data_IF_473215923954
#
_entry.id   IF_473215923954
#
_cell.length_a   1.000
_cell.length_b   1.000
_cell.length_c   1.000
_cell.angle_alpha   90.00
_cell.angle_beta   90.00
_cell.angle_gamma   90.00
#
_symmetry.space_group_name_H-M   'P 1'
#
loop_
_entity.id
_entity.type
_entity.pdbx_description
1 polymer ?
#
# COMPACT_ATOMS: atom_id res chain seq x y z
N UNK A 1 -0.21 20.03 -4.48
CA UNK A 1 0.02 19.48 -3.20
C UNK A 1 1.16 20.29 -2.88
N UNK A 2 0.82 20.70 -1.52
CA UNK A 2 2.01 21.36 -0.55
C UNK A 2 2.35 20.45 -0.04
N UNK A 3 4.30 20.33 -0.44
CA UNK A 3 5.10 19.46 0.61
C UNK A 3 5.63 19.94 1.79
N UNK A 4 4.90 19.47 2.90
CA UNK A 4 5.72 19.17 4.26
C UNK A 4 7.12 18.98 4.27
N UNK A 5 7.77 20.00 4.86
CA UNK A 5 9.41 19.78 5.05
C UNK A 5 9.61 19.06 6.45
N UNK A 6 10.21 18.18 6.79
CA UNK A 6 10.40 17.12 7.89
C UNK A 6 11.74 16.59 8.23
N UNK A 7 12.14 17.17 9.62
CA UNK A 7 13.46 17.33 9.73
C UNK A 7 13.48 15.81 10.86
N UNK A 8 14.07 14.82 10.50
CA UNK A 8 14.33 13.29 11.52
C UNK A 8 15.74 12.79 11.25
N UNK A 9 16.05 12.52 12.89
CA UNK A 9 17.27 11.66 13.23
C UNK A 9 17.10 10.08 12.44
N UNK A 10 18.23 9.86 12.23
CA UNK A 10 18.36 8.74 11.23
C UNK A 10 20.03 7.87 11.64
N UNK A 11 19.34 6.40 11.44
CA UNK A 11 21.15 5.96 12.46
C UNK A 11 21.87 6.05 10.94
N UNK A 12 23.21 5.74 11.22
CA UNK A 12 24.42 5.66 10.02
C UNK A 12 23.94 4.64 9.16
N UNK A 13 23.42 3.26 9.83
CA UNK A 13 23.09 2.32 8.82
C UNK A 13 21.74 2.61 7.87
N UNK A 14 20.81 3.41 8.60
CA UNK A 14 19.76 3.86 7.57
C UNK A 14 20.01 4.41 6.67
N UNK A 15 20.66 5.99 7.16
CA UNK A 15 21.18 6.62 5.87
C UNK A 15 22.16 6.23 4.97
N UNK A 16 23.00 5.21 4.88
CA UNK A 16 23.87 4.41 4.14
C UNK A 16 22.47 3.55 3.44
N UNK A 17 21.92 2.70 4.00
CA UNK A 17 20.86 1.82 2.95
C UNK A 17 19.88 3.11 1.93
N UNK A 18 19.66 3.75 2.99
CA UNK A 18 18.89 4.86 1.66
C UNK A 18 19.77 5.31 0.59
N UNK A 19 20.85 5.74 0.75
CA UNK A 19 21.59 6.47 -0.08
C UNK A 19 21.74 5.08 -1.21
N UNK A 20 22.16 4.34 -0.92
CA UNK A 20 22.91 3.12 -1.84
C UNK A 20 21.56 2.47 -2.57
N UNK A 21 20.18 2.81 -1.95
CA UNK A 21 18.62 1.91 -2.40
C UNK A 21 18.11 3.20 -3.43
N UNK A 22 18.51 4.34 -3.49
CA UNK A 22 18.30 5.48 -4.24
C UNK A 22 19.37 5.38 -5.56
N UNK A 23 20.70 4.70 -5.06
CA UNK A 23 21.25 4.99 -6.81
C UNK A 23 20.96 3.84 -6.89
N UNK A 24 20.57 2.66 -6.69
CA UNK A 24 20.55 0.98 -7.35
C UNK A 24 18.79 1.13 -8.05
N UNK A 25 18.25 2.26 -7.68
CA UNK A 25 16.88 2.26 -8.19
C UNK A 25 16.57 3.41 -8.71
N UNK A 26 17.41 4.13 -8.97
CA UNK A 26 17.64 5.51 -9.99
C UNK A 26 16.89 6.38 -9.61
N UNK A 27 16.05 6.81 -7.96
CA UNK A 27 15.37 7.27 -7.11
C UNK A 27 16.80 8.85 -7.24
N UNK A 28 15.44 10.33 -7.05
CA UNK A 28 16.12 11.35 -7.50
C UNK A 28 16.44 11.97 -5.92
N UNK A 29 16.07 11.99 -5.33
CA UNK A 29 16.20 12.22 -3.14
C UNK A 29 15.94 11.05 -2.35
N UNK A 30 16.56 11.20 -1.56
CA UNK A 30 16.18 10.30 -0.22
C UNK A 30 14.59 10.65 0.00
N UNK A 31 13.83 11.79 0.01
CA UNK A 31 12.98 11.92 0.12
C UNK A 31 12.43 11.18 -0.55
N UNK A 32 12.35 10.85 -1.47
CA UNK A 32 11.50 10.17 -2.59
C UNK A 32 11.92 8.33 -2.45
N UNK A 33 12.82 8.14 -1.91
CA UNK A 33 13.65 6.70 -1.22
C UNK A 33 12.06 6.22 -0.29
N UNK A 34 12.04 7.71 1.18
CA UNK A 34 11.13 7.56 2.21
C UNK A 34 9.65 7.65 2.06
N UNK A 35 9.33 8.25 0.50
CA UNK A 35 8.09 8.32 -0.08
C UNK A 35 7.32 6.90 -0.27
N UNK A 36 8.53 6.30 -0.93
CA UNK A 36 7.96 4.91 -1.06
C UNK A 36 8.59 3.91 -0.12
N UNK A 37 8.93 4.01 0.88
CA UNK A 37 8.91 3.42 2.04
C UNK A 37 7.88 3.56 3.13
N UNK A 38 6.95 4.74 2.95
CA UNK A 38 6.01 5.28 3.71
C UNK A 38 4.71 4.92 3.13
N UNK A 39 4.79 4.70 1.81
CA UNK A 39 3.82 3.94 0.60
C UNK A 39 3.54 2.65 0.91
N UNK A 40 4.71 1.87 1.09
CA UNK A 40 4.57 -0.03 0.91
C UNK A 40 4.33 0.47 2.90
N UNK A 41 4.22 0.95 3.46
CA UNK A 41 3.85 0.62 4.70
C UNK A 41 1.95 0.49 4.84
N UNK A 42 1.62 1.66 4.27
CA UNK A 42 0.27 1.70 4.02
C UNK A 42 -0.24 0.83 3.28
N UNK A 43 0.19 0.26 2.33
CA UNK A 43 -0.05 -1.07 1.54
C UNK A 43 -0.24 -2.27 2.44
N UNK A 44 0.69 -2.70 3.19
CA UNK A 44 1.11 -3.24 4.11
C UNK A 44 -0.22 -3.38 5.47
N UNK A 45 -0.78 -2.50 5.46
CA UNK A 45 -1.63 -1.93 6.78
C UNK A 45 -2.49 -2.36 6.39
N UNK A 46 -2.93 -1.37 4.74
CA UNK A 46 -4.33 -1.92 4.12
C UNK A 46 -4.39 -3.96 3.86
N UNK A 47 -3.28 -4.29 3.45
CA UNK A 47 -3.34 -6.01 3.25
C UNK A 47 -4.32 -6.51 4.57
N UNK A 48 -3.55 -6.46 5.92
CA UNK A 48 -3.86 -6.85 6.82
C UNK A 48 -4.83 -6.42 7.18
N UNK A 49 -5.82 -5.12 6.96
CA UNK A 49 -6.89 -5.00 6.99
C UNK A 49 -8.18 -6.13 5.88
N UNK A 50 -7.70 -5.79 5.17
CA UNK A 50 -8.09 -6.62 3.97
C UNK A 50 -8.08 -7.87 5.10
N UNK A 51 -7.28 -8.42 4.83
CA UNK A 51 -7.26 -9.99 5.29
C UNK A 51 -8.07 -10.26 6.65
N UNK A 52 -8.29 -9.24 7.42
CA UNK A 52 -9.30 -9.00 8.77
C UNK A 52 -10.53 -9.16 8.07
N UNK A 53 -10.69 -8.46 7.40
CA UNK A 53 -12.41 -7.92 6.98
C UNK A 53 -12.80 -9.40 5.90
N UNK A 54 -11.55 -10.30 4.93
CA UNK A 54 -12.24 -11.40 4.55
C UNK A 54 -12.68 -12.50 5.48
N UNK A 55 -12.03 -12.48 6.51
CA UNK A 55 -12.46 -13.50 7.93
C UNK A 55 -14.04 -13.35 8.38
N UNK A 56 -14.23 -12.46 8.54
CA UNK A 56 -15.63 -11.59 8.59
C UNK A 56 -16.70 -12.05 7.44
N UNK A 57 -16.47 -12.10 6.22
CA UNK A 57 -17.27 -12.66 5.53
C UNK A 57 -18.83 -13.49 5.89
N UNK A 58 -19.90 -12.66 5.86
CA UNK A 58 -20.90 -13.93 5.38
C UNK A 58 -21.48 -14.82 4.14
N UNK A 59 -21.30 -15.92 4.84
CA UNK A 59 -21.51 -16.83 3.57
C UNK A 59 -23.29 -16.60 2.88
N UNK A 60 -24.02 -16.37 4.01
CA UNK A 60 -24.91 -16.00 3.44
C UNK A 60 -25.55 -15.02 2.21
N UNK A 61 -24.56 -13.99 1.89
CA UNK A 61 -24.34 -13.26 0.86
C UNK A 61 -24.26 -13.74 -0.38
N UNK A 62 -23.38 -15.62 -0.52
CA UNK A 62 -23.58 -16.31 -1.94
C UNK A 62 -24.74 -16.30 -2.47
N UNK A 63 -25.86 -16.45 -2.10
CA UNK A 63 -27.02 -16.12 -2.32
C UNK A 63 -27.10 -15.52 -3.74
N UNK A 64 -26.81 -14.52 -3.53
CA UNK A 64 -26.93 -12.98 -4.68
C UNK A 64 -26.18 -13.04 -5.38
N UNK A 65 -24.90 -14.17 -5.92
CA UNK A 65 -24.03 -13.77 -6.45
C UNK A 65 -24.00 -14.35 -7.76
N UNK A 66 -26.07 -14.47 -7.98
CA UNK A 66 -26.04 -14.56 -9.61
C UNK A 66 -27.24 -13.91 -9.93
N UNK A 67 -27.63 -12.69 -9.15
CA UNK A 67 -28.66 -11.77 -9.18
C UNK A 67 -28.16 -10.63 -10.44
N UNK A 68 -29.48 -10.52 -11.04
CA UNK A 68 -29.48 -9.72 -12.08
C UNK A 68 -28.45 -10.53 -13.62
N UNK A 69 -27.55 -11.58 -13.51
CA UNK A 69 -26.77 -12.45 -14.54
C UNK A 69 -27.61 -13.17 -15.49
N UNK A 70 -29.41 -13.17 -15.10
CA UNK A 70 -30.46 -14.00 -15.76
C UNK A 70 -31.13 -12.43 -16.62
N UNK A 71 -30.40 -12.44 -17.78
CA UNK A 71 -31.25 -11.32 -18.83
C UNK A 71 -31.19 -11.81 -19.71
N UNK A 72 -32.04 -12.71 -19.84
CA UNK A 72 -32.27 -13.88 -21.03
C UNK A 72 -33.58 -13.38 -21.77
N UNK A 73 -33.51 -11.89 -22.22
CA UNK A 73 -34.74 -11.61 -23.08
C UNK A 73 -33.62 -11.27 -24.81
N UNK A 74 -33.46 -12.64 -25.08
CA UNK A 74 -33.91 -12.81 -26.72
C UNK A 74 -34.60 -12.74 -27.39
#
# INVERSE_FOLDING_TARGET
MQSQKLSISLSPTLTRFIEHYKIAKGYKSRSEVISVALNLLQEKELFEAYREADSEVDEAWDVTIGDGLSDETW
#
